data_IF_169008850034
#
_entry.id   IF_169008850034
#
_cell.length_a   1.000
_cell.length_b   1.000
_cell.length_c   1.000
_cell.angle_alpha   90.00
_cell.angle_beta   90.00
_cell.angle_gamma   90.00
#
_symmetry.space_group_name_H-M   'P 1'
#
loop_
_entity.id
_entity.type
_entity.pdbx_description
1 polymer ?
#
# COMPACT_ATOMS: atom_id res chain seq x y z
N UNK A 1 -12.33 19.09 -0.29
CA UNK A 1 -10.70 18.56 -0.74
C UNK A 1 -10.51 19.55 -1.63
N UNK A 2 -9.70 21.18 -1.02
CA UNK A 2 -8.86 21.73 -1.99
C UNK A 2 -7.85 20.86 -2.51
N UNK A 3 -7.95 21.18 -4.27
CA UNK A 3 -6.75 20.39 -4.67
C UNK A 3 -5.95 21.51 -5.61
N UNK A 4 -4.95 22.23 -5.14
CA UNK A 4 -3.90 23.47 -5.77
C UNK A 4 -2.79 22.63 -6.39
N UNK A 5 -2.47 23.36 -7.70
CA UNK A 5 -1.59 23.00 -8.80
C UNK A 5 -0.94 24.07 -8.75
N UNK A 6 0.26 23.62 -8.74
CA UNK A 6 1.78 24.73 -9.32
C UNK A 6 2.70 24.08 -10.10
N UNK A 7 3.60 24.96 -10.56
CA UNK A 7 4.57 24.36 -11.57
C UNK A 7 5.82 24.24 -10.42
N UNK A 8 6.49 23.52 -10.78
CA UNK A 8 7.89 22.95 -10.18
C UNK A 8 8.52 24.18 -9.57
N UNK A 9 8.49 25.65 -10.68
CA UNK A 9 9.64 26.44 -10.18
C UNK A 9 8.29 27.34 -9.56
N UNK A 10 6.91 27.23 -9.37
CA UNK A 10 6.67 28.35 -8.43
C UNK A 10 6.63 27.23 -6.74
N UNK A 11 6.59 26.24 -6.88
CA UNK A 11 6.95 25.37 -5.53
C UNK A 11 8.43 25.46 -4.78
N UNK A 12 9.02 25.60 -5.75
CA UNK A 12 10.84 25.90 -5.53
C UNK A 12 10.71 27.22 -4.97
N UNK A 13 10.18 28.53 -5.28
CA UNK A 13 9.88 29.89 -5.02
C UNK A 13 8.99 30.24 -3.96
N UNK A 14 8.29 29.45 -3.40
CA UNK A 14 7.09 30.00 -2.35
C UNK A 14 6.97 28.62 -1.70
N UNK A 15 8.66 27.26 -1.28
CA UNK A 15 8.35 26.23 -0.87
C UNK A 15 7.71 26.09 0.48
N UNK A 16 8.72 27.10 1.47
CA UNK A 16 7.85 27.58 3.07
C UNK A 16 6.83 27.70 2.97
N UNK A 17 5.76 28.34 2.09
CA UNK A 17 4.33 28.92 2.62
C UNK A 17 3.36 27.76 1.71
N UNK A 18 4.11 26.72 0.63
CA UNK A 18 3.59 25.53 0.49
C UNK A 18 3.75 24.10 1.21
N UNK A 19 4.80 24.36 1.94
CA UNK A 19 4.89 23.36 2.94
C UNK A 19 3.76 23.69 4.29
N UNK A 20 3.41 25.05 4.42
CA UNK A 20 2.79 25.28 5.70
C UNK A 20 1.66 25.06 5.19
N UNK A 21 0.94 25.13 3.96
CA UNK A 21 -0.66 24.98 3.31
C UNK A 21 -0.59 23.18 3.55
N UNK A 22 0.42 22.50 3.33
CA UNK A 22 0.06 20.99 3.68
C UNK A 22 0.12 20.56 4.94
N UNK A 23 1.35 20.98 5.93
CA UNK A 23 1.58 20.89 7.45
C UNK A 23 0.25 21.43 8.44
N UNK A 24 -0.67 22.47 8.13
CA UNK A 24 -0.92 23.58 8.91
C UNK A 24 -2.80 23.38 8.45
N UNK A 25 -2.86 23.48 6.88
CA UNK A 25 -4.45 23.71 6.52
C UNK A 25 -4.59 22.59 6.15
N UNK A 26 -3.74 21.42 5.80
CA UNK A 26 -4.28 20.12 5.50
C UNK A 26 -4.42 19.61 3.65
N UNK A 27 -3.98 20.95 2.99
CA UNK A 27 -4.15 20.89 1.81
C UNK A 27 -3.17 19.98 1.08
N UNK A 28 -3.90 19.17 -0.39
CA UNK A 28 -3.19 19.09 -1.03
C UNK A 28 -2.77 19.34 -2.29
N UNK A 29 -1.17 19.35 -2.57
CA UNK A 29 -0.54 20.37 -3.58
C UNK A 29 -0.21 19.55 -4.84
N UNK A 30 -0.44 19.86 -5.58
CA UNK A 30 -0.30 18.99 -7.42
C UNK A 30 1.01 20.01 -7.81
N UNK A 31 2.31 19.49 -8.04
CA UNK A 31 3.72 19.78 -8.42
C UNK A 31 3.59 19.16 -9.66
N UNK A 32 3.76 19.95 -10.97
CA UNK A 32 4.19 19.87 -12.29
C UNK A 32 5.18 20.28 -13.06
N UNK A 33 6.03 19.56 -13.32
CA UNK A 33 7.18 20.06 -14.42
C UNK A 33 6.72 19.22 -16.15
N UNK A 34 7.09 20.17 -16.60
CA UNK A 34 6.93 20.10 -18.24
C UNK A 34 7.75 18.75 -18.89
N UNK A 35 6.99 17.64 -19.16
CA UNK A 35 7.90 16.17 -19.85
C UNK A 35 7.62 15.24 -18.63
N UNK A 36 7.01 15.45 -17.34
CA UNK A 36 6.91 14.66 -16.22
C UNK A 36 5.85 14.44 -15.97
N UNK A 37 5.54 13.01 -15.00
CA UNK A 37 4.70 12.84 -14.61
C UNK A 37 4.44 14.19 -13.06
N UNK A 38 3.05 14.11 -12.62
CA UNK A 38 3.11 15.29 -11.90
C UNK A 38 2.63 14.81 -10.64
N UNK A 39 3.78 15.18 -9.57
CA UNK A 39 3.85 15.29 -8.01
C UNK A 39 2.76 15.22 -7.16
N UNK A 40 2.37 14.89 -5.98
CA UNK A 40 1.46 15.08 -4.97
C UNK A 40 2.50 15.78 -3.50
N UNK A 41 2.60 16.77 -2.70
CA UNK A 41 2.65 17.19 -1.44
C UNK A 41 1.48 17.17 -0.65
N UNK A 42 1.61 16.33 -0.03
CA UNK A 42 -0.10 16.19 0.99
C UNK A 42 0.55 15.61 2.37
N UNK A 43 -0.46 15.83 3.59
CA UNK A 43 -0.26 15.61 5.16
C UNK A 43 0.35 14.19 5.16
N UNK A 44 1.38 14.12 5.68
CA UNK A 44 1.73 12.12 6.21
C UNK A 44 0.61 11.82 6.38
N UNK A 45 -0.35 12.28 7.42
CA UNK A 45 -1.15 11.48 7.73
C UNK A 45 -2.34 11.12 7.02
N UNK A 46 -2.29 11.68 5.83
CA UNK A 46 -2.97 11.28 4.44
C UNK A 46 -3.10 10.39 3.77
N UNK A 47 -1.84 10.69 3.47
CA UNK A 47 -0.98 9.07 2.83
C UNK A 47 -1.07 7.91 3.98
N UNK A 48 -0.53 8.01 4.97
CA UNK A 48 -0.70 6.75 5.82
C UNK A 48 -2.13 6.39 5.89
N UNK A 49 -3.38 6.86 6.22
CA UNK A 49 -4.65 6.73 5.77
C UNK A 49 -4.90 5.96 5.27
N UNK A 50 -4.56 6.32 3.76
CA UNK A 50 -4.89 5.83 2.44
C UNK A 50 -4.10 4.73 2.23
N UNK A 51 -2.57 4.29 2.66
CA UNK A 51 -2.82 2.88 2.33
C UNK A 51 -3.10 2.34 3.65
N UNK A 52 -3.27 2.79 4.82
CA UNK A 52 -4.26 1.67 5.80
C UNK A 52 -5.41 1.45 4.95
N UNK A 53 -6.34 1.86 4.67
CA UNK A 53 -7.21 1.91 3.14
C UNK A 53 -6.82 0.86 2.21
N UNK A 54 -6.18 1.12 0.94
CA UNK A 54 -5.63 0.28 0.39
C UNK A 54 -5.64 -1.53 0.99
N UNK A 55 -4.77 -1.18 2.59
CA UNK A 55 -4.56 -2.60 2.86
C UNK A 55 -5.95 -3.49 3.33
N UNK A 56 -6.93 -2.48 3.53
CA UNK A 56 -8.26 -3.03 4.59
C UNK A 56 -8.91 -3.28 2.89
N UNK A 57 -9.14 -2.64 2.49
CA UNK A 57 -9.37 -3.22 1.25
C UNK A 57 -9.26 -4.77 0.16
N UNK A 58 -8.18 -4.84 0.28
CA UNK A 58 -7.14 -5.92 -0.03
C UNK A 58 -7.34 -7.31 0.57
N UNK A 59 -7.24 -6.91 2.12
CA UNK A 59 -7.99 -7.47 3.13
C UNK A 59 -9.64 -8.59 2.95
N UNK A 60 -10.09 -7.24 2.61
CA UNK A 60 -11.35 -7.76 2.60
C UNK A 60 -11.94 -8.65 0.80
N UNK A 61 -10.90 -8.27 0.29
CA UNK A 61 -10.45 -9.15 -1.29
C UNK A 61 -10.51 -10.79 -1.09
N UNK A 62 -9.21 -10.62 -0.17
CA UNK A 62 -8.76 -11.96 0.14
C UNK A 62 -9.73 -13.10 0.62
N UNK A 63 -10.48 -12.21 2.26
CA UNK A 63 -11.49 -12.31 2.65
C UNK A 63 -12.58 -13.56 1.59
N UNK A 64 -13.19 -12.59 0.81
CA UNK A 64 -13.98 -12.65 -0.11
C UNK A 64 -13.58 -14.15 -0.90
N UNK A 65 -11.95 -14.25 -1.62
CA UNK A 65 -11.70 -14.80 -2.38
C UNK A 65 -11.75 -16.41 -1.29
N UNK A 66 -10.96 -16.37 -0.05
CA UNK A 66 -10.93 -17.16 0.95
C UNK A 66 -12.24 -17.91 1.13
N UNK A 67 -13.62 -17.17 1.51
CA UNK A 67 -14.66 -17.96 1.61
C UNK A 67 -15.18 -18.48 0.35
N UNK A 68 -14.63 -18.07 -0.90
CA UNK A 68 -15.53 -19.33 -2.17
C UNK A 68 -14.73 -19.94 -2.23
N UNK A 69 -13.44 -20.30 -2.17
CA UNK A 69 -12.75 -21.54 -1.85
C UNK A 69 -12.74 -22.74 -0.91
N UNK A 70 -13.26 -22.04 0.17
CA UNK A 70 -14.07 -22.81 1.22
C UNK A 70 -15.24 -23.41 0.94
N UNK A 71 -16.19 -22.49 0.30
CA UNK A 71 -17.30 -23.16 -0.20
C UNK A 71 -17.21 -24.07 -1.03
N UNK A 72 -16.53 -23.85 -2.31
CA UNK A 72 -16.22 -24.79 -3.23
C UNK A 72 -16.32 -25.83 -3.13
N UNK A 73 -17.29 -26.43 -3.43
CA UNK A 73 -16.91 -28.44 -3.51
C UNK A 73 -16.01 -29.14 -4.42
N UNK A 74 -15.48 -28.28 -5.14
CA UNK A 74 -14.66 -29.36 -6.26
C UNK A 74 -13.19 -28.94 -5.58
N UNK A 75 -13.15 -28.04 -4.91
CA UNK A 75 -11.63 -27.52 -4.44
C UNK A 75 -10.71 -28.49 -3.74
N UNK A 76 -9.55 -29.10 -4.14
CA UNK A 76 -8.96 -29.83 -2.99
C UNK A 76 -8.84 -29.22 -1.79
N UNK A 77 -9.78 -30.11 -0.81
CA UNK A 77 -8.92 -30.07 0.70
C UNK A 77 -7.82 -30.99 1.21
N UNK A 78 -6.92 -29.87 2.14
CA UNK A 78 -5.95 -31.11 2.41
C UNK A 78 -6.22 -31.29 3.86
N UNK A 79 -5.95 -32.50 4.42
CA UNK A 79 -6.32 -32.57 6.52
C UNK A 79 -5.34 -31.63 6.87
N UNK A 80 -5.16 -31.50 8.30
CA UNK A 80 -4.07 -31.20 8.77
C UNK A 80 -2.67 -31.93 8.82
N UNK A 81 -3.07 -32.72 8.89
CA UNK A 81 -1.78 -34.19 8.90
C UNK A 81 -1.03 -34.21 7.89
N UNK A 82 -1.89 -33.94 6.32
CA UNK A 82 -1.05 -33.44 5.00
C UNK A 82 -0.54 -32.53 4.66
N UNK A 83 -1.35 -31.37 5.39
CA UNK A 83 -0.21 -29.93 5.40
C UNK A 83 0.73 -29.82 5.76
N UNK A 84 0.84 -30.70 7.29
CA UNK A 84 2.05 -30.66 8.23
C UNK A 84 3.14 -30.93 7.54
N UNK A 85 2.84 -32.05 6.65
CA UNK A 85 3.68 -33.20 6.38
C UNK A 85 4.48 -32.63 4.93
N UNK A 86 3.72 -31.61 4.57
CA UNK A 86 4.36 -30.88 3.07
C UNK A 86 5.33 -29.88 3.68
N UNK A 87 5.04 -29.48 4.35
CA UNK A 87 6.20 -28.23 5.18
C UNK A 87 7.00 -28.75 6.02
N UNK A 88 7.09 -30.11 6.28
CA UNK A 88 8.43 -30.69 7.36
C UNK A 88 9.02 -30.70 5.79
N UNK A 89 9.06 -31.29 4.52
CA UNK A 89 9.86 -31.89 3.80
C UNK A 89 10.09 -30.65 2.92
N UNK A 90 9.88 -29.74 2.94
CA UNK A 90 10.78 -28.49 2.49
C UNK A 90 11.81 -27.56 3.38
N UNK A 91 11.56 -28.38 4.62
CA UNK A 91 12.78 -28.10 5.79
C UNK A 91 13.93 -28.68 5.78
N UNK A 92 14.44 -28.87 5.08
CA UNK A 92 15.92 -29.74 4.89
C UNK A 92 16.78 -28.24 6.32
N UNK A 93 17.29 -29.28 6.95
CA UNK A 93 17.99 -28.83 7.95
C UNK A 93 19.60 -27.84 7.81
N UNK A 94 19.53 -27.15 7.88
CA UNK A 94 20.73 -26.07 7.71
C UNK A 94 22.04 -26.89 8.39
N UNK A 95 22.65 -27.52 7.58
CA UNK A 95 23.59 -28.51 8.21
C UNK A 95 24.91 -26.72 8.14
N UNK A 96 25.38 -26.80 9.57
CA UNK A 96 26.20 -26.14 10.14
C UNK A 96 27.09 -25.98 9.30
N UNK A 97 27.61 -25.05 8.39
CA UNK A 97 28.74 -24.24 7.97
C UNK A 97 29.65 -23.75 8.71
N UNK A 98 30.41 -24.11 9.71
CA UNK A 98 31.50 -24.00 10.86
C UNK A 98 32.73 -23.26 9.70
#
# INVERSE_FOLDING_TARGET
>A
MKIWSLSSKEAENNFTDTLNHVACDLEHIKIKQPGQEPVYMIPAKDYELFIKLLEEAEDKIDIEEADKRINDNEQEKLTFEEFFNELEVESEPVQNRI
#
